data_IF_843020701942
#
_entry.id   IF_843020701942
#
_cell.length_a   1.000
_cell.length_b   1.000
_cell.length_c   1.000
_cell.angle_alpha   90.00
_cell.angle_beta   90.00
_cell.angle_gamma   90.00
#
_symmetry.space_group_name_H-M   'P 1'
#
loop_
_entity.id
_entity.type
_entity.pdbx_description
1 polymer ?
#
# COMPACT_ATOMS: atom_id res chain seq x y z
N UNK A 1 -30.37 28.51 -15.44
CA UNK A 1 -30.43 28.41 -17.01
C UNK A 1 -29.62 29.25 -17.58
N UNK A 2 -29.06 28.69 -18.48
CA UNK A 2 -28.03 28.94 -19.17
C UNK A 2 -26.69 30.08 -18.68
N UNK A 3 -25.26 29.20 -18.48
CA UNK A 3 -24.17 29.52 -19.09
C UNK A 3 -23.50 28.32 -19.19
N UNK A 4 -23.86 26.64 -20.34
CA UNK A 4 -22.73 26.01 -20.40
C UNK A 4 -22.63 25.18 -21.68
N UNK A 5 -22.77 26.28 -22.42
CA UNK A 5 -22.79 25.84 -24.19
C UNK A 5 -22.09 26.81 -24.96
N UNK A 6 -20.76 26.04 -24.60
CA UNK A 6 -19.52 26.13 -25.43
C UNK A 6 -17.95 26.27 -24.96
N UNK A 7 -18.46 24.40 -25.21
CA UNK A 7 -16.61 24.13 -25.62
C UNK A 7 -17.03 22.53 -26.50
N UNK A 8 -17.77 23.19 -27.44
CA UNK A 8 -17.48 22.27 -28.83
C UNK A 8 -16.67 22.92 -29.29
N UNK A 9 -15.16 22.23 -29.76
CA UNK A 9 -14.68 22.35 -30.87
C UNK A 9 -15.15 21.67 -32.18
N UNK A 10 -14.83 22.17 -33.63
CA UNK A 10 -15.36 21.93 -34.44
C UNK A 10 -14.10 20.68 -34.87
N UNK A 11 -14.92 19.91 -36.15
CA UNK A 11 -13.65 18.52 -36.32
C UNK A 11 -12.63 18.89 -37.55
N UNK A 12 -11.92 19.13 -36.70
CA UNK A 12 -10.62 20.00 -37.78
C UNK A 12 -10.29 18.72 -40.01
N UNK A 13 -10.26 19.79 -40.19
CA UNK A 13 -10.25 19.49 -42.00
C UNK A 13 -9.21 18.83 -41.85
N UNK A 14 -9.11 17.62 -43.21
CA UNK A 14 -8.16 17.54 -44.10
C UNK A 14 -6.35 17.50 -43.76
N UNK A 15 -5.67 17.02 -43.34
CA UNK A 15 -3.97 17.48 -43.61
C UNK A 15 -3.54 16.20 -44.07
N UNK A 16 -3.31 16.36 -45.62
CA UNK A 16 -2.31 14.96 -46.47
C UNK A 16 -1.52 14.35 -45.88
N UNK A 17 -1.03 12.93 -46.12
CA UNK A 17 0.36 12.81 -45.36
C UNK A 17 1.36 12.65 -46.61
N UNK A 18 2.53 12.97 -46.59
CA UNK A 18 3.72 13.53 -47.41
C UNK A 18 4.40 11.43 -47.07
N UNK A 19 4.87 11.48 -48.51
CA UNK A 19 5.53 10.14 -48.29
C UNK A 19 6.97 9.88 -47.87
N UNK A 20 7.45 9.01 -46.88
CA UNK A 20 9.06 8.64 -47.24
C UNK A 20 9.14 7.67 -45.51
N UNK A 21 8.96 6.35 -45.96
CA UNK A 21 9.24 5.42 -45.30
C UNK A 21 8.91 4.18 -45.39
N UNK A 22 9.91 3.74 -46.68
CA UNK A 22 9.81 2.25 -47.20
C UNK A 22 10.06 1.10 -46.12
N UNK A 23 9.00 0.14 -45.95
CA UNK A 23 9.04 -1.03 -46.61
C UNK A 23 9.84 -2.26 -45.81
N UNK A 24 9.81 -2.17 -44.79
CA UNK A 24 10.53 -3.60 -44.06
C UNK A 24 9.65 -4.72 -43.62
N UNK A 25 8.83 -5.23 -44.01
CA UNK A 25 8.04 -6.43 -43.73
C UNK A 25 8.58 -7.95 -43.73
N UNK A 26 9.13 -7.92 -42.11
CA UNK A 26 9.73 -8.90 -41.59
C UNK A 26 7.96 -10.09 -41.80
N UNK A 27 8.50 -11.56 -42.50
CA UNK A 27 7.57 -12.36 -42.22
C UNK A 27 7.32 -12.31 -40.81
N UNK A 28 5.68 -12.13 -40.22
CA UNK A 28 5.27 -13.23 -39.37
C UNK A 28 4.43 -14.08 -39.81
N UNK A 29 5.20 -15.11 -39.35
CA UNK A 29 4.18 -16.43 -39.43
C UNK A 29 2.87 -16.48 -38.73
N UNK A 30 1.68 -16.86 -39.50
CA UNK A 30 -0.04 -16.84 -38.97
C UNK A 30 -0.01 -17.38 -38.14
N UNK A 31 -0.41 -16.68 -37.06
CA UNK A 31 -1.69 -16.83 -35.35
C UNK A 31 -2.34 -16.64 -35.62
N UNK A 32 -2.86 -16.04 -37.13
CA UNK A 32 -4.79 -15.15 -37.17
C UNK A 32 -5.74 -15.86 -36.49
N UNK A 33 -5.88 -17.70 -35.59
CA UNK A 33 -7.06 -17.83 -35.99
C UNK A 33 -7.19 -17.63 -34.04
N UNK A 34 -5.92 -17.32 -33.45
CA UNK A 34 -6.14 -17.13 -31.74
C UNK A 34 -6.44 -16.01 -31.56
N UNK A 35 -6.33 -14.79 -32.41
CA UNK A 35 -6.46 -13.53 -31.77
C UNK A 35 -7.98 -13.24 -32.09
N UNK A 36 -8.89 -13.93 -33.46
CA UNK A 36 -9.88 -14.02 -33.45
C UNK A 36 -10.76 -14.60 -32.41
N UNK A 37 -10.51 -15.67 -32.14
CA UNK A 37 -11.08 -16.49 -30.40
C UNK A 37 -10.98 -15.28 -29.18
N UNK A 38 -9.93 -14.81 -28.95
CA UNK A 38 -9.40 -14.11 -28.22
C UNK A 38 -10.96 -12.81 -28.22
N UNK A 39 -10.59 -12.01 -29.40
CA UNK A 39 -11.28 -11.06 -29.57
C UNK A 39 -12.80 -10.79 -29.45
N UNK A 40 -13.54 -12.26 -29.65
CA UNK A 40 -14.92 -13.21 -30.11
C UNK A 40 -15.32 -13.19 -28.59
N UNK A 41 -14.24 -13.61 -27.93
CA UNK A 41 -14.76 -13.79 -26.10
C UNK A 41 -14.46 -12.65 -25.53
N UNK A 42 -13.38 -11.91 -25.48
CA UNK A 42 -13.65 -10.31 -25.47
C UNK A 42 -14.98 -9.38 -25.03
N UNK A 43 -15.54 -10.05 -26.59
CA UNK A 43 -16.61 -9.12 -27.01
C UNK A 43 -18.14 -9.23 -26.57
N UNK A 44 -18.16 -11.22 -26.56
CA UNK A 44 -19.05 -11.50 -25.67
C UNK A 44 -19.42 -11.02 -23.81
N UNK A 45 -18.13 -10.91 -23.36
CA UNK A 45 -17.68 -10.05 -22.09
C UNK A 45 -18.34 -8.73 -22.42
N UNK A 46 -18.05 -8.42 -22.97
CA UNK A 46 -18.21 -6.61 -22.77
C UNK A 46 -19.68 -6.23 -22.87
N UNK A 47 -20.53 -7.30 -23.61
CA UNK A 47 -21.57 -7.03 -24.14
C UNK A 47 -22.83 -7.65 -22.85
N UNK A 48 -21.97 -8.80 -22.16
CA UNK A 48 -22.89 -9.13 -20.73
C UNK A 48 -22.27 -8.01 -20.02
N UNK A 49 -21.56 -6.97 -20.19
CA UNK A 49 -21.79 -5.66 -19.23
C UNK A 49 -22.04 -4.45 -19.38
N UNK A 50 -23.02 -4.81 -20.42
CA UNK A 50 -23.59 -3.96 -21.43
C UNK A 50 -22.93 -2.51 -22.17
N UNK A 51 -21.55 -2.78 -22.43
CA UNK A 51 -20.03 -2.35 -23.06
C UNK A 51 -20.70 -3.06 -25.01
N UNK A 52 -20.38 -1.88 -25.77
CA UNK A 52 -19.92 -2.25 -26.78
C UNK A 52 -18.41 -2.42 -27.16
N UNK A 53 -17.50 -3.20 -28.13
CA UNK A 53 -16.46 -2.89 -28.31
C UNK A 53 -15.77 -1.61 -28.83
N UNK A 54 -16.87 -0.86 -29.35
CA UNK A 54 -16.66 0.65 -30.09
C UNK A 54 -16.34 1.71 -28.39
N UNK A 55 -17.06 1.69 -27.28
CA UNK A 55 -16.73 2.04 -26.67
C UNK A 55 -15.39 2.23 -25.73
N UNK A 56 -14.41 1.39 -26.20
CA UNK A 56 -13.60 0.81 -25.43
C UNK A 56 -12.43 1.05 -26.61
N UNK A 57 -11.72 2.59 -26.51
CA UNK A 57 -10.66 2.96 -27.97
C UNK A 57 -9.47 2.21 -27.12
N UNK A 58 -8.78 1.84 -28.42
CA UNK A 58 -7.51 1.42 -28.39
C UNK A 58 -6.35 1.74 -27.11
N UNK A 59 -6.89 2.99 -26.69
CA UNK A 59 -5.83 3.72 -25.81
C UNK A 59 -6.43 4.02 -24.50
N UNK A 60 -7.96 3.65 -24.18
CA UNK A 60 -8.63 3.14 -23.33
C UNK A 60 -8.12 3.55 -21.18
N UNK A 61 -7.11 1.84 -21.85
CA UNK A 61 -6.40 1.70 -20.25
C UNK A 61 -5.60 2.65 -20.22
N UNK A 62 -4.36 3.16 -21.26
CA UNK A 62 -3.36 3.99 -20.68
C UNK A 62 -3.82 5.41 -20.51
N UNK A 63 -5.08 5.99 -20.98
CA UNK A 63 -5.51 6.98 -20.72
C UNK A 63 -6.59 7.05 -19.78
N UNK A 64 -6.55 6.13 -19.13
CA UNK A 64 -8.37 5.78 -18.22
C UNK A 64 -7.05 5.48 -16.84
N UNK A 65 -6.00 4.87 -17.19
CA UNK A 65 -5.08 4.66 -15.96
C UNK A 65 -4.09 6.48 -15.77
N UNK A 66 -4.06 7.00 -16.46
CA UNK A 66 -3.72 8.48 -16.23
C UNK A 66 -4.55 9.55 -15.88
N UNK A 67 -6.06 8.86 -16.53
CA UNK A 67 -7.10 10.00 -15.51
C UNK A 67 -7.13 9.59 -14.03
N UNK A 68 -6.80 8.26 -13.60
CA UNK A 68 -7.55 7.58 -12.46
C UNK A 68 -6.12 8.18 -11.51
N UNK A 69 -4.73 8.25 -12.09
CA UNK A 69 -3.73 8.90 -11.12
C UNK A 69 -4.14 10.27 -11.11
N UNK A 70 -4.15 11.05 -11.89
CA UNK A 70 -4.59 12.97 -11.84
C UNK A 70 -5.46 13.21 -11.47
N UNK A 71 -7.01 12.32 -11.62
CA UNK A 71 -8.64 12.82 -10.95
C UNK A 71 -8.63 11.59 -9.75
N UNK A 72 -7.90 11.12 -9.48
CA UNK A 72 -8.65 9.90 -8.32
C UNK A 72 -8.54 10.45 -7.05
N UNK A 73 -7.68 11.45 -6.57
CA UNK A 73 -7.55 12.19 -5.66
C UNK A 73 -7.02 13.77 -5.82
N UNK A 74 -7.20 14.44 -5.22
CA UNK A 74 -6.59 15.55 -4.77
C UNK A 74 -5.10 15.47 -4.43
N UNK A 75 -5.29 14.59 -3.87
CA UNK A 75 -3.20 14.28 -3.96
C UNK A 75 -2.56 13.34 -4.30
N UNK A 76 -2.55 13.57 -5.97
CA UNK A 76 -2.66 12.77 -7.17
C UNK A 76 -0.58 13.12 -7.74
N UNK A 77 -0.08 11.87 -8.14
CA UNK A 77 0.96 12.10 -8.78
C UNK A 77 1.04 13.18 -9.60
N UNK A 78 2.51 13.05 -9.93
CA UNK A 78 2.46 14.73 -10.68
C UNK A 78 1.98 14.66 -11.65
N UNK A 79 1.57 15.31 -12.87
CA UNK A 79 1.04 15.61 -14.34
C UNK A 79 2.28 14.91 -15.39
N UNK A 80 3.80 15.43 -14.77
CA UNK A 80 4.61 14.90 -15.50
C UNK A 80 5.31 13.82 -15.27
N UNK A 81 5.29 12.85 -14.07
CA UNK A 81 5.37 11.34 -14.14
C UNK A 81 4.54 11.09 -14.78
N UNK A 82 3.06 11.24 -14.69
CA UNK A 82 1.86 10.82 -15.20
C UNK A 82 2.31 10.46 -16.89
N UNK A 83 2.97 11.43 -17.11
CA UNK A 83 2.98 11.81 -18.90
C UNK A 83 3.94 10.82 -19.11
N UNK A 84 5.28 10.54 -18.27
CA UNK A 84 6.18 9.82 -18.58
C UNK A 84 5.64 8.43 -18.84
N UNK A 85 5.30 7.94 -17.34
CA UNK A 85 4.75 6.72 -17.40
C UNK A 85 3.58 6.48 -18.39
N UNK A 86 3.20 7.56 -19.06
CA UNK A 86 1.86 7.26 -20.38
C UNK A 86 2.88 7.45 -21.82
N UNK A 87 3.97 7.64 -21.56
CA UNK A 87 4.70 7.53 -22.64
C UNK A 87 4.61 8.78 -23.98
N UNK A 88 3.84 9.77 -23.07
CA UNK A 88 3.10 11.52 -23.53
C UNK A 88 4.29 12.03 -23.42
N UNK A 89 5.33 12.77 -24.57
CA UNK A 89 5.92 14.45 -24.48
C UNK A 89 5.06 15.49 -23.63
N UNK A 90 5.70 15.77 -22.37
CA UNK A 90 5.45 16.96 -21.80
C UNK A 90 5.51 18.10 -22.81
N UNK A 91 5.88 18.29 -23.85
CA UNK A 91 6.58 19.46 -24.69
C UNK A 91 7.89 19.81 -24.54
N UNK A 92 8.57 21.03 -25.35
CA UNK A 92 9.63 21.32 -25.39
C UNK A 92 10.10 21.68 -23.83
N UNK A 93 9.83 22.56 -23.05
CA UNK A 93 10.27 23.45 -22.14
C UNK A 93 10.41 21.83 -20.84
N UNK A 94 8.75 21.13 -20.55
CA UNK A 94 8.96 20.36 -19.54
C UNK A 94 10.61 19.36 -19.97
N UNK A 95 9.80 18.50 -21.14
CA UNK A 95 10.89 17.73 -21.62
C UNK A 95 12.48 17.80 -20.85
N UNK A 96 12.41 19.60 -20.92
CA UNK A 96 14.25 19.51 -20.96
C UNK A 96 14.52 19.84 -19.30
N UNK A 97 13.70 20.59 -18.24
CA UNK A 97 13.82 20.97 -17.02
C UNK A 97 13.15 19.35 -16.27
N UNK A 98 12.33 18.82 -16.25
CA UNK A 98 11.54 17.92 -15.30
C UNK A 98 11.84 16.53 -16.08
N UNK A 99 12.79 15.74 -15.69
CA UNK A 99 13.61 14.25 -15.95
C UNK A 99 13.04 13.47 -15.27
N UNK A 100 13.02 12.00 -15.61
CA UNK A 100 12.90 11.16 -14.58
C UNK A 100 12.39 11.29 -12.87
N UNK A 101 11.02 11.40 -12.66
CA UNK A 101 11.14 12.24 -10.86
C UNK A 101 10.11 10.44 -10.14
N UNK A 102 12.10 9.74 -10.16
CA UNK A 102 11.81 8.14 -9.56
C UNK A 102 11.03 8.19 -8.32
N UNK A 103 10.84 9.21 -7.29
CA UNK A 103 9.54 9.15 -6.49
C UNK A 103 8.55 9.34 -6.89
N UNK A 104 8.22 9.98 -8.31
CA UNK A 104 6.89 10.30 -9.11
C UNK A 104 6.31 9.23 -9.29
N UNK A 105 6.97 8.17 -9.93
CA UNK A 105 7.43 7.20 -10.96
C UNK A 105 6.56 6.04 -10.44
N UNK A 106 7.30 6.06 -8.87
CA UNK A 106 6.62 5.01 -8.23
C UNK A 106 5.24 5.00 -7.71
N UNK A 107 5.35 6.28 -6.91
CA UNK A 107 3.88 7.11 -6.61
C UNK A 107 2.97 6.75 -8.14
N UNK A 108 3.31 7.01 -9.10
CA UNK A 108 1.97 6.80 -9.92
C UNK A 108 1.88 5.34 -10.22
N UNK A 109 3.29 4.22 -10.34
CA UNK A 109 2.50 2.78 -10.18
C UNK A 109 2.00 2.02 -9.17
N UNK A 110 2.10 2.75 -7.75
CA UNK A 110 1.34 2.07 -6.85
C UNK A 110 0.03 2.64 -6.80
N UNK A 111 -0.11 3.94 -7.44
CA UNK A 111 -1.78 4.28 -7.99
C UNK A 111 -2.45 3.42 -8.63
N UNK A 112 -2.17 3.08 -9.85
CA UNK A 112 -2.51 2.09 -10.55
C UNK A 112 -2.64 1.16 -10.05
N UNK A 113 -1.78 0.33 -9.34
CA UNK A 113 -1.64 -1.00 -8.34
C UNK A 113 -3.39 -1.16 -7.74
N UNK A 114 -4.06 0.00 -7.37
CA UNK A 114 -5.07 0.43 -6.87
C UNK A 114 -5.43 -0.23 -5.32
N UNK A 115 -4.49 -0.16 -4.23
CA UNK A 115 -4.63 0.27 -2.50
C UNK A 115 -5.16 1.60 -2.29
N UNK A 116 -5.40 1.59 -1.47
CA UNK A 116 -6.49 2.97 -1.10
C UNK A 116 -5.45 4.19 -0.42
N UNK A 117 -5.68 5.33 -1.59
CA UNK A 117 -4.53 6.16 -0.75
C UNK A 117 -5.01 7.04 -0.03
N UNK A 118 -6.00 6.93 0.61
CA UNK A 118 -6.11 7.62 1.75
C UNK A 118 -6.52 7.24 2.87
N UNK A 119 -5.59 5.50 2.93
CA UNK A 119 -5.60 4.70 3.83
C UNK A 119 -3.95 4.60 4.36
N UNK A 120 -3.41 3.84 5.32
CA UNK A 120 -2.34 3.55 5.68
C UNK A 120 -1.66 2.22 5.00
N UNK A 121 -2.77 1.67 4.13
CA UNK A 121 -2.76 0.52 3.48
C UNK A 121 -2.09 1.02 2.00
N UNK A 122 -2.32 1.91 1.50
CA UNK A 122 -1.65 2.71 0.68
C UNK A 122 -0.02 2.28 0.87
N UNK A 123 0.33 1.84 2.06
CA UNK A 123 1.86 1.52 2.29
C UNK A 123 1.93 -0.05 2.19
N UNK A 124 1.28 -0.76 2.11
CA UNK A 124 1.46 -2.14 2.25
C UNK A 124 2.01 -2.60 0.96
N UNK A 125 2.99 -3.82 1.41
CA UNK A 125 4.19 -4.81 0.76
C UNK A 125 3.15 -5.20 -0.53
N UNK A 126 3.31 -5.70 -1.80
CA UNK A 126 3.04 -6.95 -2.30
C UNK A 126 3.24 -8.07 -1.47
N UNK A 127 2.51 -9.32 -1.56
CA UNK A 127 3.14 -10.32 -1.13
C UNK A 127 4.79 -11.04 -1.44
N UNK A 128 4.90 -11.26 -0.39
CA UNK A 128 6.28 -11.96 -0.66
C UNK A 128 6.99 -13.15 0.45
N UNK A 129 7.53 -13.63 0.19
CA UNK A 129 8.08 -14.42 1.21
C UNK A 129 8.45 -14.22 2.72
N UNK A 130 8.50 -14.50 3.72
CA UNK A 130 8.68 -13.69 4.86
C UNK A 130 10.25 -13.81 5.29
N UNK A 131 10.98 -15.21 4.40
CA UNK A 131 12.10 -15.67 4.64
C UNK A 131 12.83 -15.68 3.28
N UNK A 132 14.40 -15.68 3.25
CA UNK A 132 14.99 -16.10 2.05
C UNK A 132 15.22 -17.77 1.59
N UNK A 133 14.82 -17.70 0.60
CA UNK A 133 14.91 -19.70 -0.07
C UNK A 133 16.39 -19.92 0.75
N UNK A 134 16.79 -20.36 1.80
CA UNK A 134 17.58 -21.38 2.44
C UNK A 134 17.31 -22.53 1.94
N UNK A 135 16.16 -23.25 1.51
CA UNK A 135 15.57 -24.52 1.49
C UNK A 135 15.79 -25.24 -0.20
N UNK A 136 15.84 -24.01 -0.94
CA UNK A 136 15.71 -23.87 -2.57
C UNK A 136 14.07 -24.78 -3.04
N UNK A 137 13.12 -24.52 -1.82
CA UNK A 137 11.94 -25.00 -2.26
C UNK A 137 10.97 -24.25 -3.01
N UNK A 138 11.37 -22.26 -2.82
CA UNK A 138 10.77 -21.23 -3.71
C UNK A 138 11.38 -21.68 -4.80
N UNK A 139 12.65 -21.83 -5.23
CA UNK A 139 13.03 -22.30 -6.36
C UNK A 139 12.39 -23.20 -7.46
N UNK A 140 12.78 -24.75 -6.71
CA UNK A 140 11.67 -25.73 -7.05
C UNK A 140 10.31 -26.10 -7.46
N UNK A 141 9.42 -24.59 -6.79
CA UNK A 141 8.15 -24.41 -6.76
C UNK A 141 7.63 -23.35 -8.32
N UNK A 142 8.94 -22.14 -8.02
CA UNK A 142 9.00 -21.71 -9.88
C UNK A 142 9.52 -22.35 -11.18
N UNK A 143 10.18 -23.61 -10.85
CA UNK A 143 10.08 -24.15 -11.78
C UNK A 143 8.99 -25.38 -12.19
N UNK A 144 8.07 -25.86 -11.10
CA UNK A 144 6.96 -26.51 -11.53
C UNK A 144 5.79 -25.47 -12.00
N UNK A 145 5.47 -24.05 -11.28
CA UNK A 145 4.38 -23.19 -12.02
C UNK A 145 4.86 -22.49 -13.33
N UNK A 146 5.98 -22.42 -13.56
CA UNK A 146 6.69 -21.40 -14.64
C UNK A 146 8.45 -22.46 -15.27
N UNK A 147 7.88 -23.69 -15.69
CA UNK A 147 9.16 -24.32 -16.27
C UNK A 147 10.10 -23.71 -16.93
N UNK A 148 9.37 -22.96 -18.09
CA UNK A 148 10.23 -22.31 -19.43
C UNK A 148 10.40 -20.80 -18.90
N UNK A 149 10.72 -20.38 -17.67
CA UNK A 149 11.14 -19.65 -17.58
C UNK A 149 12.53 -19.18 -17.54
N UNK A 150 13.27 -18.11 -17.90
CA UNK A 150 14.57 -18.07 -17.67
C UNK A 150 15.22 -17.57 -16.24
N UNK A 151 16.18 -18.42 -16.01
CA UNK A 151 16.31 -17.91 -14.29
C UNK A 151 16.89 -16.77 -14.13
N UNK A 152 16.87 -15.85 -15.24
CA UNK A 152 17.37 -14.54 -14.77
C UNK A 152 15.65 -13.66 -14.36
N UNK A 153 14.61 -13.89 -14.93
CA UNK A 153 13.58 -13.87 -14.48
C UNK A 153 12.93 -13.83 -13.37
N UNK A 154 14.04 -15.21 -11.87
CA UNK A 154 13.58 -15.93 -11.15
C UNK A 154 13.18 -14.79 -10.01
N UNK A 155 13.78 -14.08 -9.70
CA UNK A 155 13.30 -12.09 -8.96
C UNK A 155 11.86 -11.88 -9.10
N UNK A 156 10.97 -11.98 -10.66
CA UNK A 156 10.05 -11.75 -10.97
C UNK A 156 9.20 -12.85 -10.46
N UNK A 157 9.25 -14.39 -10.58
CA UNK A 157 8.56 -15.07 -10.75
C UNK A 157 8.51 -15.59 -9.25
N UNK A 158 9.34 -15.42 -8.03
CA UNK A 158 9.14 -15.33 -6.83
C UNK A 158 8.27 -14.39 -6.32
N UNK A 159 7.63 -13.29 -6.84
CA UNK A 159 6.39 -12.62 -6.28
C UNK A 159 5.28 -12.62 -7.16
N UNK A 160 5.52 -13.31 -8.58
CA UNK A 160 4.65 -13.96 -8.71
C UNK A 160 3.66 -15.10 -8.01
N UNK A 161 4.87 -15.96 -7.46
CA UNK A 161 4.56 -17.48 -6.85
C UNK A 161 4.07 -16.57 -6.06
N UNK A 162 4.46 -16.12 -5.18
CA UNK A 162 3.84 -15.41 -3.80
C UNK A 162 2.38 -14.93 -3.55
N UNK A 163 2.30 -14.13 -5.13
CA UNK A 163 0.45 -13.73 -5.60
C UNK A 163 0.17 -14.85 -5.32
N UNK A 164 0.39 -15.59 -6.20
CA UNK A 164 -0.46 -16.91 -6.58
C UNK A 164 -0.88 -17.58 -5.27
N UNK A 165 0.41 -17.61 -4.36
CA UNK A 165 0.61 -18.60 -3.19
C UNK A 165 -0.94 -17.62 -1.72
N UNK A 166 -0.68 -16.55 -1.95
CA UNK A 166 -1.19 -15.64 -0.96
C UNK A 166 -2.95 -15.64 -1.38
N UNK A 167 -3.31 -15.74 -2.25
CA UNK A 167 -4.39 -15.74 -2.98
C UNK A 167 -5.09 -17.42 -3.61
N UNK A 168 -4.32 -18.52 -2.88
CA UNK A 168 -4.96 -19.32 -3.71
C UNK A 168 -6.19 -20.13 -3.03
N UNK A 169 -6.52 -19.75 -1.78
CA UNK A 169 -7.84 -20.06 -1.25
C UNK A 169 -8.83 -19.28 -2.12
N UNK A 170 -8.93 -17.78 -2.09
CA UNK A 170 -9.85 -16.99 -3.15
C UNK A 170 -9.18 -17.41 -4.88
N UNK A 171 -8.56 -17.98 -5.10
CA UNK A 171 -8.81 -18.55 -6.33
C UNK A 171 -9.69 -19.98 -6.78
N UNK A 172 -9.59 -20.58 -5.70
CA UNK A 172 -10.14 -22.29 -5.67
C UNK A 172 -11.74 -21.88 -5.40
N UNK A 173 -11.73 -20.58 -4.79
CA UNK A 173 -13.12 -19.91 -4.41
C UNK A 173 -13.82 -19.76 -6.09
N UNK A 174 -13.12 -18.94 -6.52
CA UNK A 174 -13.57 -17.95 -8.05
C UNK A 174 -13.56 -18.65 -9.05
N UNK A 175 -12.90 -19.29 -8.87
CA UNK A 175 -11.97 -19.85 -10.69
C UNK A 175 -12.74 -21.54 -10.25
N UNK A 176 -12.97 -21.90 -11.88
CA UNK A 176 -13.82 -22.97 -12.83
C UNK A 176 -12.33 -24.24 -11.46
N UNK A 177 -12.94 -25.05 -11.79
CA UNK A 177 -12.31 -26.52 -11.23
C UNK A 177 -11.47 -26.98 -12.43
N UNK A 178 -11.89 -26.89 -13.78
CA UNK A 178 -11.19 -27.03 -14.84
C UNK A 178 -10.20 -26.52 -15.39
N UNK A 179 -9.71 -25.47 -14.65
CA UNK A 179 -8.81 -24.63 -15.06
C UNK A 179 -7.11 -25.12 -14.99
N UNK A 180 -6.34 -25.19 -15.97
CA UNK A 180 -4.88 -25.38 -15.94
C UNK A 180 -3.95 -25.46 -14.86
N UNK A 181 -4.47 -24.05 -14.23
CA UNK A 181 -3.58 -23.71 -12.83
C UNK A 181 -4.10 -24.96 -12.05
N UNK A 182 -4.75 -25.56 -11.76
CA UNK A 182 -5.18 -26.60 -11.38
C UNK A 182 -4.77 -28.09 -10.98
N UNK A 183 -4.25 -28.14 -12.61
CA UNK A 183 -3.48 -29.23 -13.10
C UNK A 183 -1.77 -29.25 -13.04
N UNK A 184 -1.54 -27.95 -12.73
CA UNK A 184 0.05 -28.01 -12.48
C UNK A 184 0.39 -28.50 -10.91
N UNK A 185 1.94 -28.93 -11.00
CA UNK A 185 2.28 -29.98 -10.09
C UNK A 185 2.02 -29.11 -8.85
N UNK A 186 2.30 -28.04 -9.08
CA UNK A 186 2.45 -26.95 -7.81
C UNK A 186 1.42 -27.17 -7.05
N UNK A 187 0.22 -27.31 -7.71
CA UNK A 187 -1.55 -27.21 -7.00
C UNK A 187 -2.04 -28.55 -7.04
N UNK A 188 -1.18 -29.60 -7.16
CA UNK A 188 -1.47 -31.29 -6.77
C UNK A 188 -0.87 -31.50 -6.07
N UNK A 189 0.48 -31.08 -5.69
CA UNK A 189 1.33 -31.04 -4.02
C UNK A 189 0.80 -30.40 -2.98
N UNK A 190 -0.59 -30.73 -2.41
CA UNK A 190 -1.02 -30.26 -0.91
C UNK A 190 0.05 -29.72 -0.50
N UNK A 191 0.92 -30.96 0.13
CA UNK A 191 1.81 -30.97 1.45
C UNK A 191 2.53 -29.44 1.10
N UNK A 192 3.30 -29.73 -0.49
CA UNK A 192 4.58 -28.41 -0.21
C UNK A 192 3.21 -26.97 -0.78
N UNK A 193 2.05 -27.08 -1.32
CA UNK A 193 1.51 -25.66 -1.24
C UNK A 193 1.30 -24.72 -0.02
N UNK A 194 0.91 -25.85 0.66
CA UNK A 194 0.56 -25.37 2.19
C UNK A 194 1.27 -24.98 3.40
N UNK A 195 2.87 -25.69 3.14
CA UNK A 195 4.39 -25.19 3.69
C UNK A 195 4.67 -23.46 2.87
N UNK A 196 4.54 -23.59 1.86
CA UNK A 196 4.95 -22.25 1.06
C UNK A 196 3.70 -21.34 1.16
N UNK A 197 2.65 -21.81 1.47
CA UNK A 197 1.41 -20.25 1.55
C UNK A 197 2.05 -20.19 3.09
N UNK A 198 2.07 -21.38 4.40
CA UNK A 198 2.55 -20.20 5.88
C UNK A 198 3.71 -19.65 5.50
N UNK A 199 4.59 -19.44 4.31
CA UNK A 199 5.61 -18.69 4.70
C UNK A 199 5.63 -17.00 3.60
N UNK A 200 4.29 -17.06 2.91
CA UNK A 200 4.18 -16.03 2.52
C UNK A 200 3.53 -15.08 3.30
N UNK A 201 3.78 -13.65 2.97
CA UNK A 201 2.96 -12.36 4.02
C UNK A 201 2.78 -11.47 2.78
N UNK A 202 1.53 -10.86 3.25
CA UNK A 202 1.15 -9.20 2.61
C UNK A 202 0.58 -8.26 4.09
N UNK A 203 1.85 -7.53 4.17
CA UNK A 203 1.89 -6.99 5.21
C UNK A 203 2.74 -4.81 5.33
N UNK A 204 2.57 -4.47 6.12
CA UNK A 204 3.22 -3.14 6.12
C UNK A 204 4.73 -3.26 6.22
N UNK A 205 5.27 -1.98 5.80
CA UNK A 205 6.74 -2.59 6.11
C UNK A 205 7.74 -2.46 6.74
N UNK A 206 6.62 -2.09 8.39
CA UNK A 206 7.69 -2.06 9.56
C UNK A 206 7.50 -3.66 9.84
N UNK A 207 6.69 -4.15 9.54
CA UNK A 207 6.69 -5.88 9.47
C UNK A 207 7.09 -6.44 9.03
N UNK A 208 7.70 -6.17 7.78
CA UNK A 208 8.67 -6.63 7.06
C UNK A 208 10.15 -7.18 7.40
N UNK A 209 10.58 -6.66 9.19
CA UNK A 209 11.68 -6.15 9.47
C UNK A 209 13.38 -5.55 8.47
N UNK A 210 12.54 -5.03 7.53
CA UNK A 210 13.63 -4.61 6.82
C UNK A 210 14.54 -5.18 5.83
N UNK A 211 13.84 -6.30 5.04
CA UNK A 211 13.68 -6.96 3.82
C UNK A 211 13.16 -6.68 2.60
N UNK A 212 11.88 -5.33 2.79
CA UNK A 212 11.33 -4.33 1.74
C UNK A 212 11.04 -3.14 2.57
N UNK A 213 11.35 -2.31 1.40
CA UNK A 213 10.55 -0.93 2.09
C UNK A 213 9.40 -0.66 0.64
N UNK A 214 8.54 0.71 0.80
CA UNK A 214 7.64 0.52 0.40
C UNK A 214 7.68 2.25 -0.84
N UNK A 215 8.14 2.10 -1.33
CA UNK A 215 8.57 3.11 -2.46
C UNK A 215 6.81 3.76 -2.89
N UNK A 216 7.16 5.02 -3.07
CA UNK A 216 6.10 5.97 -3.98
C UNK A 216 5.37 6.50 -2.72
N UNK A 217 5.19 6.41 -1.35
CA UNK A 217 4.56 6.70 -0.32
C UNK A 217 4.44 8.03 -0.62
N UNK A 218 3.69 8.82 -0.33
CA UNK A 218 3.04 10.44 -0.48
C UNK A 218 3.27 10.11 1.28
N UNK A 219 3.01 11.96 1.70
CA UNK A 219 3.46 12.11 3.26
C UNK A 219 2.32 12.40 4.17
N UNK A 220 0.97 12.02 2.99
CA UNK A 220 -0.36 11.96 3.99
C UNK A 220 -0.43 10.48 4.33
N UNK A 221 0.05 9.50 3.61
CA UNK A 221 0.08 8.42 3.98
C UNK A 221 1.14 7.68 5.15
N UNK A 222 2.39 8.78 5.36
CA UNK A 222 2.99 8.26 6.31
C UNK A 222 1.97 9.18 7.53
N UNK A 223 1.52 9.78 7.24
CA UNK A 223 0.93 10.54 8.38
C UNK A 223 -0.26 9.27 9.05
N UNK A 224 -1.07 8.90 7.53
CA UNK A 224 -1.80 7.83 8.34
C UNK A 224 -1.53 6.17 8.78
N UNK A 225 -0.31 5.83 8.71
CA UNK A 225 0.31 4.71 9.50
C UNK A 225 0.78 5.29 10.85
N UNK A 226 1.28 7.16 10.92
CA UNK A 226 1.37 7.29 12.20
C UNK A 226 0.02 7.11 13.26
N UNK A 227 -1.43 7.85 12.21
CA UNK A 227 -2.15 8.22 13.09
C UNK A 227 -2.26 6.75 13.63
N UNK A 228 -2.40 5.43 12.53
CA UNK A 228 -2.66 4.00 13.58
C UNK A 228 -1.97 3.14 14.58
N UNK A 229 -0.60 3.92 14.50
CA UNK A 229 0.76 3.52 15.91
C UNK A 229 -0.10 4.38 17.16
N UNK A 230 -0.81 5.45 16.66
CA UNK A 230 -1.38 6.23 18.00
C UNK A 230 -2.22 5.66 18.34
N UNK A 231 -3.20 5.20 17.10
CA UNK A 231 -4.44 4.79 18.06
C UNK A 231 -4.56 3.31 18.44
N UNK A 232 -3.36 2.46 17.97
CA UNK A 232 -3.16 1.18 18.65
C UNK A 232 -2.31 1.36 20.02
N UNK A 233 -1.73 2.80 20.22
CA UNK A 233 -1.42 3.02 21.89
C UNK A 233 -1.97 3.15 22.43
N UNK A 234 -3.20 4.28 21.69
CA UNK A 234 -4.81 4.93 22.91
C UNK A 234 -5.12 3.21 23.20
N UNK A 235 -5.65 2.14 22.18
CA UNK A 235 -6.20 1.30 22.70
C UNK A 235 -5.26 0.26 23.38
N UNK A 236 -4.19 0.19 23.78
CA UNK A 236 -3.33 -0.45 24.79
C UNK A 236 -3.19 0.44 25.99
N UNK A 237 -3.37 1.44 25.89
CA UNK A 237 -3.46 2.46 27.35
C UNK A 237 -4.94 1.72 27.76
N UNK A 238 -5.86 2.24 26.96
CA UNK A 238 -7.38 1.79 27.79
C UNK A 238 -7.45 0.78 28.05
N UNK A 239 -6.95 -0.63 27.79
CA UNK A 239 -6.98 -2.13 27.83
C UNK A 239 -6.06 -1.76 29.30
N UNK A 240 -5.14 -1.53 29.31
CA UNK A 240 -4.30 -1.15 30.39
C UNK A 240 -4.90 -0.78 31.88
N UNK A 241 -5.72 0.29 31.74
CA UNK A 241 -6.71 1.05 32.46
C UNK A 241 -7.85 0.42 33.17
N UNK A 242 -7.84 -0.54 31.96
CA UNK A 242 -9.57 -1.47 32.38
C UNK A 242 -9.07 -2.59 33.49
N UNK A 243 -7.99 -3.17 32.81
CA UNK A 243 -7.63 -4.01 33.77
C UNK A 243 -6.91 -3.61 34.85
N UNK A 244 -6.13 -2.48 35.17
CA UNK A 244 -5.76 -1.96 36.42
C UNK A 244 -7.11 -1.63 37.35
N UNK A 245 -8.22 -0.78 36.93
CA UNK A 245 -9.44 -1.03 37.50
C UNK A 245 -10.25 -2.21 37.85
N UNK A 246 -9.71 -3.53 37.65
CA UNK A 246 -10.51 -4.73 37.73
C UNK A 246 -9.96 -5.49 38.66
N UNK A 247 -8.10 -4.71 38.97
CA UNK A 247 -7.10 -5.27 39.79
C UNK A 247 -7.18 -4.82 41.21
N UNK A 248 -7.31 -5.68 42.05
CA UNK A 248 -7.06 -5.54 43.52
C UNK A 248 -6.13 -4.77 43.90
N UNK A 249 -4.73 -4.41 43.56
CA UNK A 249 -4.28 -2.81 43.76
C UNK A 249 -5.42 -1.91 43.05
N UNK A 250 -6.01 -1.79 41.89
CA UNK A 250 -6.44 -0.89 41.57
C UNK A 250 -8.11 -0.59 42.06
N UNK A 251 -8.55 -1.42 42.95
CA UNK A 251 -9.84 -1.55 43.99
C UNK A 251 -9.73 -0.95 45.37
N UNK A 252 -8.15 -1.02 45.86
CA UNK A 252 -7.39 -0.18 46.49
C UNK A 252 -6.97 1.02 46.37
N UNK A 253 -6.37 1.57 45.38
CA UNK A 253 -5.95 2.76 45.00
C UNK A 253 -7.55 3.51 44.81
N UNK A 254 -8.70 3.21 44.19
CA UNK A 254 -9.48 3.67 44.03
C UNK A 254 -10.36 4.08 45.65
N UNK A 255 -10.51 2.96 46.38
CA UNK A 255 -10.90 2.99 48.07
C UNK A 255 -10.06 4.28 48.90
N UNK A 256 -8.64 4.44 48.70
CA UNK A 256 -7.78 4.89 49.06
C UNK A 256 -8.03 6.95 48.73
N UNK A 257 -8.32 6.70 47.30
CA UNK A 257 -8.45 7.96 46.82
C UNK A 257 -9.85 8.79 47.46
N UNK A 258 -10.81 7.61 47.47
CA UNK A 258 -12.17 7.65 48.23
C UNK A 258 -11.95 8.40 49.53
N UNK A 259 -11.63 7.57 50.07
CA UNK A 259 -10.96 7.87 51.56
C UNK A 259 -10.51 9.23 51.77
N UNK A 260 -9.34 9.71 51.51
CA UNK A 260 -8.77 11.28 50.84
C UNK A 260 -10.28 12.33 50.89
N UNK A 261 -10.90 11.73 49.27
CA UNK A 261 -11.95 12.97 49.31
C UNK A 261 -12.89 12.69 50.46
N UNK A 262 -13.08 12.27 51.68
CA UNK A 262 -13.56 12.46 52.84
C UNK A 262 -13.11 12.76 53.84
N UNK A 263 -11.64 13.13 53.87
CA UNK A 263 -11.14 13.84 54.87
C UNK A 263 -10.66 15.34 54.42
N UNK A 264 -10.54 15.31 53.23
CA UNK A 264 -10.25 16.53 52.87
C UNK A 264 -11.50 17.72 52.64
N UNK A 265 -12.48 17.13 53.16
CA UNK A 265 -14.55 17.74 53.09
C UNK A 265 -14.11 18.39 52.33
N UNK A 266 -14.35 17.71 50.81
CA UNK A 266 -15.29 18.37 49.64
C UNK A 266 -16.72 18.69 50.15
N UNK A 267 -16.76 20.40 50.40
CA UNK A 267 -17.70 21.26 50.46
C UNK A 267 -17.89 21.78 49.56
N UNK A 268 -19.29 21.81 48.58
CA UNK A 268 -19.02 22.55 47.18
C UNK A 268 -18.78 23.73 47.57
N UNK A 269 -18.04 24.74 47.19
CA UNK A 269 -18.23 26.35 46.68
C UNK A 269 -19.21 26.99 46.10
N UNK A 270 -19.60 28.00 46.14
CA UNK A 270 -20.79 28.44 45.11
C UNK A 270 -20.61 29.07 43.72
N UNK A 271 -18.96 28.16 43.65
CA UNK A 271 -18.70 28.61 42.09
C UNK A 271 -18.81 27.73 41.20
N UNK A 272 -19.11 26.44 41.62
CA UNK A 272 -19.97 25.28 40.51
C UNK A 272 -18.92 24.79 39.54
N UNK A 273 -17.19 24.68 40.45
CA UNK A 273 -16.64 24.20 39.67
C UNK A 273 -16.99 22.70 39.61
N UNK A 274 -17.10 22.10 38.63
CA UNK A 274 -17.96 20.54 38.33
C UNK A 274 -16.18 19.69 38.21
N UNK A 275 -16.95 18.18 39.09
CA UNK A 275 -15.85 17.07 39.03
C UNK A 275 -14.98 17.10 37.96
N UNK A 276 -15.21 18.04 36.87
CA UNK A 276 -14.41 17.52 35.39
C UNK A 276 -13.05 18.62 35.74
N UNK A 277 -13.26 19.64 36.10
CA UNK A 277 -12.51 20.97 36.51
C UNK A 277 -11.25 20.39 37.73
N UNK A 278 -12.02 19.80 38.67
CA UNK A 278 -11.19 19.14 39.29
C UNK A 278 -10.25 17.63 38.71
N UNK A 279 -10.45 16.86 37.91
CA UNK A 279 -9.86 16.05 37.55
C UNK A 279 -9.17 16.71 36.96
N UNK A 280 -9.40 17.58 35.59
CA UNK A 280 -8.49 18.49 34.77
C UNK A 280 -7.07 18.89 35.36
N UNK A 281 -7.79 19.35 36.88
CA UNK A 281 -6.25 19.72 37.71
C UNK A 281 -5.30 18.92 38.05
N UNK A 282 -6.02 17.43 38.88
CA UNK A 282 -5.34 16.41 38.86
C UNK A 282 -4.92 15.85 38.41
N UNK A 283 -5.11 15.55 36.47
CA UNK A 283 -4.17 15.52 35.44
C UNK A 283 -2.99 16.38 35.15
N UNK A 284 -3.18 17.22 35.60
CA UNK A 284 -2.34 18.48 35.41
C UNK A 284 -1.09 19.05 36.16
N UNK A 285 -1.33 18.63 37.60
CA UNK A 285 -1.04 18.18 38.68
C UNK A 285 -0.12 17.02 38.57
N UNK A 286 -0.46 15.92 38.50
CA UNK A 286 0.55 14.53 38.37
C UNK A 286 1.08 14.36 36.74
N UNK A 287 0.76 15.68 36.18
CA UNK A 287 1.23 15.68 34.58
C UNK A 287 2.47 14.96 34.35
N UNK A 288 3.65 15.46 35.19
CA UNK A 288 5.08 14.69 34.99
C UNK A 288 5.32 13.18 35.68
N UNK A 289 4.02 12.85 36.34
CA UNK A 289 4.21 11.51 36.50
C UNK A 289 3.55 10.43 35.86
N UNK A 290 2.56 11.23 35.15
CA UNK A 290 1.42 10.19 34.43
C UNK A 290 2.95 10.58 32.92
N UNK A 291 3.71 11.43 32.92
CA UNK A 291 4.43 11.33 31.64
C UNK A 291 5.64 10.23 31.99
N UNK A 292 5.93 10.67 32.94
CA UNK A 292 7.17 9.31 33.85
C UNK A 292 6.32 8.20 33.05
N UNK A 293 5.18 7.71 33.73
CA UNK A 293 4.40 6.33 33.44
C UNK A 293 4.34 5.85 32.20
N UNK A 294 3.98 7.36 31.13
CA UNK A 294 4.33 7.01 29.53
C UNK A 294 5.46 6.87 28.99
N UNK A 295 6.36 7.10 29.67
CA UNK A 295 8.14 7.03 29.11
C UNK A 295 8.38 6.10 29.20
N UNK A 296 7.98 5.04 30.90
CA UNK A 296 8.25 3.84 31.18
C UNK A 296 7.57 3.03 30.51
N UNK A 297 6.46 3.19 29.59
CA UNK A 297 5.69 2.43 28.94
C UNK A 297 6.28 2.36 27.16
N UNK A 298 6.62 3.60 26.98
CA UNK A 298 7.29 3.75 26.11
C UNK A 298 8.48 3.57 25.76
N UNK A 299 9.26 3.44 26.41
CA UNK A 299 10.71 2.75 27.05
C UNK A 299 10.71 0.80 26.76
N UNK A 300 9.49 0.63 27.21
CA UNK A 300 9.34 -1.08 27.20
C UNK A 300 8.85 -1.52 26.27
N UNK A 301 8.05 -0.89 25.20
CA UNK A 301 7.69 -0.86 23.49
C UNK A 301 8.78 -0.83 22.79
N UNK A 302 9.72 0.30 23.48
CA UNK A 302 11.40 0.10 22.16
C UNK A 302 12.27 -0.37 22.40
N UNK A 303 12.23 -1.99 23.01
CA UNK A 303 13.45 -2.33 23.57
C UNK A 303 13.72 -3.07 22.05
N UNK A 304 14.65 -2.41 20.96
CA UNK A 304 15.08 -2.81 20.20
C UNK A 304 16.06 -1.82 19.72
N UNK A 305 16.84 -1.32 20.25
CA UNK A 305 17.65 -0.16 19.74
C UNK A 305 18.56 0.40 20.37
N UNK A 306 19.18 -0.40 20.97
CA UNK A 306 20.66 0.50 21.16
C UNK A 306 22.08 -0.47 21.13
N UNK A 307 22.60 0.11 20.04
CA UNK A 307 23.63 -0.25 19.66
C UNK A 307 24.24 0.17 18.49
N UNK A 308 24.61 1.61 18.60
CA UNK A 308 25.88 2.42 18.51
C UNK A 308 26.23 3.80 18.90
N UNK A 309 26.90 3.60 20.08
CA UNK A 309 27.50 4.66 20.53
C UNK A 309 29.10 4.61 19.56
N UNK A 310 28.69 5.67 18.58
CA UNK A 310 29.98 5.82 17.95
C UNK A 310 30.63 7.01 18.20
N UNK A 311 31.61 7.52 18.98
CA UNK A 311 32.41 8.42 19.91
C UNK A 311 32.62 9.50 18.51
N UNK A 312 32.32 10.81 18.61
CA UNK A 312 32.52 11.91 17.84
C UNK A 312 33.46 12.43 18.54
N UNK A 313 34.83 12.10 17.53
CA UNK A 313 36.17 12.52 18.10
C UNK A 313 36.28 14.00 16.59
N UNK A 314 35.98 14.95 16.98
CA UNK A 314 36.43 16.01 16.90
C UNK A 314 38.03 16.05 15.67
N UNK A 315 37.43 16.36 14.32
CA UNK A 315 38.79 16.73 13.41
C UNK A 315 38.23 18.35 12.76
N UNK A 316 39.30 19.46 12.97
CA UNK A 316 39.21 20.53 12.12
C UNK A 316 38.95 20.43 10.91
N UNK A 317 39.56 21.39 10.51
CA UNK A 317 39.72 21.11 8.81
C UNK A 317 41.26 21.74 8.61
N UNK A 318 41.25 21.13 8.02
CA UNK A 318 43.14 21.49 7.06
C UNK A 318 42.95 21.65 5.29
N UNK A 319 43.47 22.85 5.64
CA UNK A 319 44.00 23.32 3.75
C UNK A 319 43.71 22.41 2.56
#
# INVERSE_FOLDING_TARGET
MQVLSKIMMPPNQSAAPSPSDTDETAERHDDHNGMDAVQTAVTAHLRSLGLQPEDLGSHSIRKGAATYCSSGSTHCPSSSAVSERAGWSNGAVFNTYLRYEAAGDAFVGRTITGPPIDSSEFAILPPHFKEADSSGMVTSAIEMLFPTLPMCMYGVAEFALASVLYHADFLRTNLQRNRPLWKSTLFQDEAMLNTLKSKVVCCMPKEARGRMEATGIPPHVHQYVHNDKVIASLEKIQREVLEFKQSSRGNQALAEGVSERRQVGFVPNESGQSAKDFFRQGLLENRDEFKAIIREVIMETGGEASGSQRDVQQRGPQA
#
